data_IF_909822737001
#
_entry.id   IF_909822737001
#
_cell.length_a   1.000
_cell.length_b   1.000
_cell.length_c   1.000
_cell.angle_alpha   90.00
_cell.angle_beta   90.00
_cell.angle_gamma   90.00
#
_symmetry.space_group_name_H-M   'P 1'
#
loop_
_entity.id
_entity.type
_entity.pdbx_description
1 polymer ?
#
# COMPACT_ATOMS: atom_id res chain seq x y z
N UNK A 1 -9.99 -4.64 -12.17
CA UNK A 1 -9.11 -3.64 -11.98
C UNK A 1 -8.29 -3.75 -10.87
N UNK A 2 -7.02 -3.40 -10.74
CA UNK A 2 -5.93 -3.50 -9.36
C UNK A 2 -5.22 -1.60 -9.72
N UNK A 3 -5.43 -1.44 -8.03
CA UNK A 3 -4.69 -0.49 -7.80
C UNK A 3 -3.38 -0.78 -6.70
N UNK A 4 -2.38 -0.82 -7.28
CA UNK A 4 -1.43 -1.05 -5.83
C UNK A 4 -0.89 0.65 -5.40
N UNK A 5 -0.94 0.62 -4.29
CA UNK A 5 -0.97 1.92 -3.59
C UNK A 5 0.98 1.97 -3.46
N UNK A 6 1.68 2.39 -4.12
CA UNK A 6 3.57 2.43 -3.88
C UNK A 6 3.83 3.29 -2.54
N UNK A 7 4.60 2.84 -1.90
CA UNK A 7 5.78 3.06 -1.16
C UNK A 7 6.91 3.86 -2.03
N UNK A 8 7.63 5.01 -1.88
CA UNK A 8 9.02 5.88 -2.46
C UNK A 8 10.30 5.18 -2.73
N UNK A 9 10.26 4.69 -1.44
CA UNK A 9 11.95 3.91 -1.06
C UNK A 9 11.97 2.55 -1.79
N UNK A 10 11.26 1.80 -2.23
CA UNK A 10 11.26 0.40 -2.61
C UNK A 10 10.08 -0.30 -3.36
N UNK A 11 10.10 0.10 -4.60
CA UNK A 11 8.64 -0.44 -5.48
C UNK A 11 8.52 -1.97 -5.01
N UNK A 12 7.70 -2.45 -4.88
CA UNK A 12 7.13 -3.89 -4.36
C UNK A 12 6.41 -4.79 -5.81
N UNK A 13 6.42 -3.77 -6.67
CA UNK A 13 5.12 -4.49 -7.51
C UNK A 13 6.35 -5.05 -8.91
N UNK A 14 7.54 -4.43 -9.04
CA UNK A 14 8.18 -4.67 -9.77
C UNK A 14 8.28 -5.87 -10.77
N UNK A 15 8.04 -7.32 -10.10
CA UNK A 15 7.86 -8.35 -11.45
C UNK A 15 6.29 -8.23 -12.02
N UNK A 16 5.32 -7.18 -11.80
CA UNK A 16 4.27 -6.70 -12.53
C UNK A 16 4.36 -5.45 -13.40
N UNK A 17 5.72 -4.66 -12.61
CA UNK A 17 5.53 -3.43 -13.43
C UNK A 17 5.67 -3.45 -14.81
N UNK A 18 6.23 -4.36 -15.71
CA UNK A 18 6.34 -4.67 -16.86
C UNK A 18 4.72 -4.64 -17.84
N UNK A 19 3.97 -4.82 -17.02
CA UNK A 19 2.15 -5.12 -16.87
C UNK A 19 1.55 -3.58 -16.53
N UNK A 20 2.30 -2.99 -15.93
CA UNK A 20 1.28 -1.86 -14.92
C UNK A 20 1.50 -0.68 -15.62
N UNK A 21 0.48 0.24 -15.77
CA UNK A 21 0.01 1.65 -16.14
C UNK A 21 0.42 2.19 -14.57
N UNK A 22 1.87 3.15 -15.20
CA UNK A 22 1.78 4.12 -13.17
C UNK A 22 1.35 5.05 -13.02
N UNK A 23 0.10 5.25 -12.30
CA UNK A 23 -0.38 7.07 -12.22
C UNK A 23 0.33 7.64 -10.92
N UNK A 24 1.02 8.82 -11.96
CA UNK A 24 2.01 9.44 -11.41
C UNK A 24 0.81 10.79 -11.19
N UNK A 25 1.49 11.81 -10.13
CA UNK A 25 0.88 13.14 -9.98
C UNK A 25 1.15 14.35 -11.00
N UNK A 26 0.08 14.62 -11.46
CA UNK A 26 -0.31 15.39 -12.46
C UNK A 26 0.91 17.11 -11.95
N UNK A 27 1.84 17.45 -12.17
CA UNK A 27 2.55 18.39 -12.43
C UNK A 27 3.70 18.58 -11.20
N UNK A 28 3.69 17.18 -10.85
CA UNK A 28 4.77 17.12 -9.49
C UNK A 28 6.25 16.32 -10.16
N UNK A 29 7.11 16.87 -10.00
CA UNK A 29 8.61 16.41 -10.29
C UNK A 29 9.40 15.41 -9.60
N UNK A 30 9.64 14.38 -10.10
CA UNK A 30 9.95 13.26 -9.67
C UNK A 30 11.17 13.04 -9.82
N UNK A 31 11.94 11.96 -9.51
CA UNK A 31 13.23 11.33 -9.87
C UNK A 31 13.44 9.60 -9.78
N UNK A 32 13.64 8.84 -10.45
CA UNK A 32 13.61 7.57 -10.54
C UNK A 32 14.83 6.70 -10.80
N UNK A 33 15.48 6.39 -9.45
CA UNK A 33 16.73 5.37 -9.46
C UNK A 33 16.94 3.99 -9.01
N UNK A 34 17.27 3.35 -9.95
CA UNK A 34 17.58 2.27 -9.98
C UNK A 34 18.75 1.85 -8.93
N UNK A 35 18.38 1.45 -8.08
CA UNK A 35 19.87 1.01 -7.06
C UNK A 35 20.02 -0.60 -6.99
N UNK A 36 21.35 -0.78 -7.46
CA UNK A 36 21.78 -2.31 -7.33
C UNK A 36 22.32 -2.76 -5.89
N UNK A 37 21.45 -3.51 -5.58
CA UNK A 37 21.72 -4.42 -3.78
C UNK A 37 23.01 -5.21 -4.08
N UNK A 38 24.27 -4.52 -4.85
CA UNK A 38 24.98 -4.65 -4.51
C UNK A 38 26.07 -2.65 -4.42
N UNK A 39 26.28 -2.56 -3.62
CA UNK A 39 26.83 -1.09 -2.94
C UNK A 39 28.01 -0.24 -4.06
N UNK A 40 28.82 -1.51 -4.60
CA UNK A 40 30.10 -1.45 -5.25
C UNK A 40 29.78 -0.83 -6.71
N UNK A 41 28.62 -1.02 -7.29
CA UNK A 41 27.47 -0.86 -8.14
C UNK A 41 27.21 0.53 -8.27
N UNK A 42 27.13 1.94 -9.26
CA UNK A 42 26.46 2.95 -8.85
C UNK A 42 24.89 2.85 -9.09
N UNK A 43 24.69 3.70 -8.65
CA UNK A 43 22.92 3.93 -8.66
C UNK A 43 22.68 5.08 -10.16
N UNK A 44 22.01 4.24 -10.84
CA UNK A 44 21.55 5.25 -12.96
C UNK A 44 20.10 5.46 -12.26
N UNK A 45 20.09 6.43 -12.60
CA UNK A 45 18.76 7.38 -13.09
C UNK A 45 17.89 7.06 -14.20
N UNK A 46 17.27 6.69 -14.32
CA UNK A 46 16.12 5.62 -14.90
C UNK A 46 14.72 6.53 -15.42
N UNK A 47 14.32 6.30 -16.23
CA UNK A 47 12.63 7.09 -16.68
C UNK A 47 11.43 5.57 -15.52
N UNK A 48 10.53 5.72 -15.46
CA UNK A 48 9.45 5.00 -14.61
C UNK A 48 8.84 4.20 -15.84
N UNK A 49 9.05 4.72 -17.06
CA UNK A 49 8.73 3.52 -18.46
C UNK A 49 9.88 2.70 -18.67
N UNK A 50 10.62 2.79 -18.39
CA UNK A 50 11.92 1.68 -18.30
C UNK A 50 11.46 0.49 -17.75
N UNK A 51 10.42 0.97 -16.48
CA UNK A 51 10.39 -0.15 -15.80
C UNK A 51 8.64 -0.72 -15.89
N UNK A 52 7.94 0.46 -16.22
CA UNK A 52 6.11 -0.37 -16.60
C UNK A 52 5.83 0.28 -17.27
N UNK A 53 5.33 -0.14 -17.65
CA UNK A 53 4.73 -0.09 -19.48
C UNK A 53 3.95 1.11 -20.20
N UNK A 54 3.78 1.72 -19.12
CA UNK A 54 2.71 3.13 -19.76
C UNK A 54 2.58 4.25 -18.01
N UNK A 55 2.38 5.62 -18.20
CA UNK A 55 1.85 6.59 -17.66
C UNK A 55 0.80 7.37 -17.51
N UNK A 56 0.24 7.42 -16.66
CA UNK A 56 -0.96 7.90 -16.74
C UNK A 56 -0.88 9.21 -15.63
N UNK A 57 -1.39 10.53 -15.74
CA UNK A 57 -1.29 11.68 -14.84
C UNK A 57 -2.31 11.80 -14.07
N UNK A 58 -2.89 12.37 -12.83
CA UNK A 58 -3.51 12.50 -12.08
C UNK A 58 -3.58 13.83 -11.20
N UNK A 59 -4.69 14.39 -10.73
CA UNK A 59 -4.67 15.65 -10.17
C UNK A 59 -5.02 15.28 -8.93
N UNK A 60 -6.19 14.28 -8.58
CA UNK A 60 -6.49 14.08 -6.84
C UNK A 60 -6.95 12.58 -7.12
N UNK A 61 -7.12 11.78 -6.34
CA UNK A 61 -8.23 10.40 -6.01
C UNK A 61 -9.26 9.90 -6.90
N UNK A 62 -10.30 11.32 -6.80
CA UNK A 62 -11.05 10.91 -7.89
C UNK A 62 -10.72 11.50 -9.30
N UNK A 63 -10.42 12.51 -9.59
CA UNK A 63 -9.62 11.88 -11.20
C UNK A 63 -9.13 10.86 -11.49
N UNK A 64 -8.32 9.94 -10.87
CA UNK A 64 -7.68 8.50 -11.15
C UNK A 64 -8.91 7.79 -11.55
N UNK A 65 -9.96 7.84 -11.17
CA UNK A 65 -11.19 6.80 -11.31
C UNK A 65 -11.90 7.27 -12.24
N UNK A 66 -11.64 8.50 -12.79
CA UNK A 66 -12.40 8.65 -14.25
C UNK A 66 -11.05 8.37 -15.45
N UNK A 67 -10.12 8.16 -15.42
CA UNK A 67 -9.01 7.47 -15.98
C UNK A 67 -8.80 5.90 -15.92
N UNK A 68 -9.23 5.17 -15.52
CA UNK A 68 -8.90 4.05 -15.43
C UNK A 68 -9.45 3.17 -15.86
N UNK A 69 -9.64 1.93 -16.41
CA UNK A 69 -10.02 1.36 -17.09
C UNK A 69 -10.64 0.23 -16.63
N UNK A 70 -12.23 -0.73 -16.88
CA UNK A 70 -12.06 -1.79 -16.13
C UNK A 70 -10.67 -3.29 -16.85
N UNK A 71 -10.19 -3.83 -15.67
CA UNK A 71 -9.35 -4.85 -15.91
C UNK A 71 -7.97 -4.48 -15.94
N UNK A 72 -7.73 -3.18 -15.94
CA UNK A 72 -6.30 -2.31 -15.76
C UNK A 72 -5.55 -2.62 -14.43
N UNK A 73 -4.16 -2.28 -14.95
CA UNK A 73 -3.41 -2.77 -13.86
C UNK A 73 -2.62 -1.36 -13.21
N UNK A 74 -2.99 -0.98 -12.11
CA UNK A 74 -2.19 0.47 -11.61
C UNK A 74 -1.25 0.07 -10.60
N UNK A 75 -0.15 1.12 -10.62
CA UNK A 75 0.55 1.38 -10.10
C UNK A 75 0.94 2.93 -9.66
N UNK A 76 0.42 3.27 -8.00
CA UNK A 76 0.22 5.23 -8.09
C UNK A 76 0.65 5.31 -7.02
N UNK A 77 1.66 6.19 -7.68
CA UNK A 77 2.19 7.21 -6.62
C UNK A 77 2.08 7.72 -5.57
N UNK A 78 1.84 7.95 -4.79
CA UNK A 78 1.61 9.08 -3.80
C UNK A 78 1.50 10.58 -4.53
N UNK A 79 0.57 11.53 -4.09
CA UNK A 79 0.95 13.14 -4.07
C UNK A 79 1.33 13.61 -3.22
N UNK A 80 2.69 14.27 -3.25
CA UNK A 80 2.67 15.00 -2.57
C UNK A 80 2.31 15.98 -1.66
N UNK A 81 1.59 16.76 -2.81
CA UNK A 81 0.76 17.66 -1.70
C UNK A 81 -0.66 17.53 -1.54
N UNK A 82 -0.78 16.31 -1.33
CA UNK A 82 -2.13 15.52 -0.74
C UNK A 82 -3.58 16.03 -1.42
N UNK A 83 -3.93 16.80 -2.72
CA UNK A 83 -4.30 17.50 -3.08
C UNK A 83 -5.97 16.31 -3.27
N UNK A 84 -7.06 17.34 -2.94
CA UNK A 84 -8.11 16.59 -2.89
C UNK A 84 -8.52 15.82 -1.52
N UNK A 85 -7.66 15.32 -0.96
CA UNK A 85 -7.56 14.14 0.51
C UNK A 85 -8.14 14.91 1.40
N UNK A 86 -8.32 16.31 1.77
CA UNK A 86 -8.89 16.38 3.23
C UNK A 86 -10.48 16.69 2.68
N UNK A 87 -10.66 16.72 1.32
CA UNK A 87 -12.15 17.04 0.96
C UNK A 87 -12.86 16.07 0.93
N UNK A 88 -12.02 14.50 0.90
CA UNK A 88 -12.32 13.10 0.47
C UNK A 88 -13.31 12.67 2.01
N UNK A 89 -11.95 12.63 2.97
CA UNK A 89 -11.87 12.07 4.58
C UNK A 89 -12.62 12.83 5.41
N UNK A 90 -12.44 14.06 5.18
CA UNK A 90 -11.86 15.35 6.24
C UNK A 90 -11.73 15.53 7.43
N UNK A 91 -10.42 14.76 6.94
CA UNK A 91 -9.23 14.59 8.24
C UNK A 91 -7.89 15.98 7.30
N UNK A 92 -6.85 16.12 8.32
CA UNK A 92 -5.92 16.84 7.60
C UNK A 92 -5.04 16.28 7.07
N UNK A 93 -4.24 17.25 5.86
CA UNK A 93 -3.15 16.69 5.60
C UNK A 93 -2.17 17.72 4.78
N UNK A 94 -1.25 17.58 5.80
CA UNK A 94 -0.05 18.85 5.44
C UNK A 94 1.19 18.08 4.82
N UNK A 95 1.32 18.62 4.07
CA UNK A 95 2.61 18.11 3.09
C UNK A 95 3.84 19.04 3.64
N UNK A 96 4.89 18.49 3.25
CA UNK A 96 6.23 18.83 4.01
C UNK A 96 6.26 20.56 3.78
N UNK A 97 6.28 21.12 2.78
CA UNK A 97 6.30 22.43 2.57
C UNK A 97 5.38 23.23 3.41
N UNK A 98 4.46 23.37 3.93
CA UNK A 98 3.59 23.48 5.04
C UNK A 98 3.51 23.52 6.15
N UNK A 99 4.60 22.75 6.70
CA UNK A 99 4.63 22.16 8.18
C UNK A 99 5.84 22.92 8.38
N UNK A 100 5.57 23.01 9.84
CA UNK A 100 6.50 23.87 11.03
C UNK A 100 7.18 23.14 11.73
N UNK A 101 7.21 21.77 11.68
CA UNK A 101 7.97 20.67 12.41
C UNK A 101 8.07 19.67 11.68
N UNK A 102 8.86 18.58 11.94
CA UNK A 102 9.00 17.46 10.99
C UNK A 102 7.69 16.54 11.65
N UNK A 103 7.23 16.26 12.43
CA UNK A 103 6.07 15.59 13.42
C UNK A 103 4.82 16.17 12.58
N UNK A 104 4.65 17.33 11.97
CA UNK A 104 3.48 17.87 11.61
C UNK A 104 3.25 16.73 9.96
N UNK A 105 4.71 16.65 9.49
CA UNK A 105 4.39 16.49 7.97
C UNK A 105 3.34 14.89 7.99
N UNK A 106 2.80 15.03 7.23
CA UNK A 106 1.45 13.46 6.71
C UNK A 106 2.56 12.91 5.86
N UNK A 107 2.29 11.47 6.78
CA UNK A 107 2.95 10.49 5.46
C UNK A 107 2.57 10.47 4.42
N UNK A 108 3.19 10.10 3.16
CA UNK A 108 2.93 9.81 1.87
C UNK A 108 1.74 8.85 1.63
N UNK A 109 1.66 7.93 2.31
CA UNK A 109 0.68 6.91 2.64
C UNK A 109 -0.62 6.77 2.85
N UNK A 110 -0.79 8.09 3.96
CA UNK A 110 -2.06 8.28 4.06
C UNK A 110 -3.01 8.53 2.87
N UNK A 111 -2.53 9.00 1.52
CA UNK A 111 -3.19 9.46 0.27
C UNK A 111 -4.19 8.15 0.09
N UNK A 112 -4.02 7.01 0.29
CA UNK A 112 -4.59 5.20 0.33
C UNK A 112 -6.29 5.80 1.25
N UNK A 113 -6.07 6.42 2.60
CA UNK A 113 -7.65 6.74 3.26
C UNK A 113 -7.96 7.31 1.88
N UNK A 114 -7.49 8.97 1.36
CA UNK A 114 -8.32 8.75 -0.05
C UNK A 114 -8.81 8.22 -0.80
N UNK A 115 -8.09 7.60 -1.14
CA UNK A 115 -8.45 6.24 -2.01
C UNK A 115 -9.52 5.64 -1.75
N UNK A 116 -9.71 5.00 -0.84
CA UNK A 116 -10.80 4.03 0.20
C UNK A 116 -11.82 5.35 0.08
N UNK A 117 -11.85 6.35 0.43
CA UNK A 117 -12.67 6.77 0.63
C UNK A 117 -13.99 7.57 -0.74
N UNK A 118 -13.04 7.31 -1.63
CA UNK A 118 -13.31 7.65 -3.03
C UNK A 118 -14.27 6.53 -3.74
N UNK A 119 -13.42 5.63 -3.45
CA UNK A 119 -14.49 4.30 -3.34
C UNK A 119 -15.50 3.85 -2.77
N UNK A 120 -15.01 4.36 -1.57
CA UNK A 120 -16.62 4.19 -0.72
C UNK A 120 -17.47 5.72 -1.00
N UNK A 121 -17.40 6.23 -1.36
CA UNK A 121 -18.48 7.83 -1.21
C UNK A 121 -19.15 7.90 -2.94
N UNK A 122 -17.82 7.34 -3.73
CA UNK A 122 -18.38 8.10 -5.41
C UNK A 122 -18.76 7.12 -6.14
N UNK A 123 -19.19 6.99 -7.25
CA UNK A 123 -20.11 5.84 -8.40
C UNK A 123 -19.37 6.21 -9.96
N UNK A 124 -18.17 6.92 -9.82
CA UNK A 124 -17.43 7.18 -11.47
C UNK A 124 -17.12 5.71 -11.64
N UNK A 125 -16.12 4.71 -10.80
CA UNK A 125 -16.05 3.68 -11.16
C UNK A 125 -16.59 2.38 -10.23
N UNK A 126 -17.71 2.39 -11.14
CA UNK A 126 -18.23 1.24 -10.26
C UNK A 126 -17.59 -0.48 -10.60
N UNK A 127 -16.42 -0.81 -11.41
CA UNK A 127 -16.00 -2.29 -11.39
C UNK A 127 -15.25 -2.88 -10.24
N UNK A 128 -15.17 -3.81 -10.54
CA UNK A 128 -14.35 -4.77 -9.45
C UNK A 128 -13.04 -4.19 -9.36
N UNK A 129 -12.97 -3.69 -8.33
CA UNK A 129 -11.02 -3.17 -8.01
C UNK A 129 -10.55 -3.88 -7.03
N UNK A 130 -9.60 -4.18 -6.97
CA UNK A 130 -8.44 -4.60 -6.33
C UNK A 130 -7.75 -4.02 -5.49
N UNK A 131 -7.57 -2.83 -4.87
CA UNK A 131 -6.73 -2.08 -3.84
C UNK A 131 -5.46 -2.70 -2.85
N UNK A 132 -4.22 -3.25 -3.48
CA UNK A 132 -2.93 -3.56 -2.71
C UNK A 132 -2.48 -1.98 -1.65
N UNK A 133 -2.66 -2.49 -0.38
CA UNK A 133 -2.04 -1.46 -0.02
C UNK A 133 -0.62 -2.43 1.11
N UNK A 134 0.71 -1.20 0.64
CA UNK A 134 2.18 -2.10 1.31
C UNK A 134 1.89 -1.48 2.72
N UNK A 135 2.79 -2.20 3.72
CA UNK A 135 3.09 -1.30 5.35
C UNK A 135 2.06 -1.12 6.05
N UNK A 136 0.76 -1.93 5.18
CA UNK A 136 -0.69 -1.64 5.95
C UNK A 136 -0.62 -1.25 7.61
N UNK A 137 0.67 -1.64 8.50
CA UNK A 137 0.97 -1.62 9.68
C UNK A 137 0.75 -0.55 10.20
N UNK A 138 1.64 0.41 9.63
CA UNK A 138 1.86 1.82 9.48
C UNK A 138 1.04 3.04 8.89
N UNK A 139 0.35 2.27 8.26
CA UNK A 139 -0.80 2.81 7.52
C UNK A 139 -2.55 2.87 8.53
N UNK A 140 -2.22 2.00 9.09
CA UNK A 140 -3.56 1.97 9.92
C UNK A 140 -2.72 1.73 11.63
N UNK A 141 -1.64 2.04 12.15
CA UNK A 141 -1.17 1.86 13.61
C UNK A 141 -2.28 1.35 14.50
N UNK A 142 -1.59 0.51 15.33
CA UNK A 142 -2.50 -0.08 16.64
C UNK A 142 -2.69 1.60 17.96
N UNK A 143 -3.74 1.70 18.13
CA UNK A 143 -4.37 2.81 18.79
C UNK A 143 -3.78 4.40 18.51
N UNK A 144 -3.94 4.75 17.44
CA UNK A 144 -3.26 5.80 16.76
C UNK A 144 -3.85 7.04 17.90
N UNK A 145 -3.56 7.65 18.40
CA UNK A 145 -3.68 8.85 19.46
C UNK A 145 -4.16 10.14 18.67
N UNK A 146 -4.52 11.20 19.17
CA UNK A 146 -5.27 12.46 18.04
C UNK A 146 -3.88 13.10 17.86
N UNK A 147 -3.57 13.31 16.68
CA UNK A 147 -2.16 13.94 15.97
C UNK A 147 -3.12 15.01 15.56
N UNK A 148 -1.21 16.19 15.09
CA UNK A 148 -1.72 17.45 14.16
C UNK A 148 -2.46 16.24 12.53
N UNK A 149 -2.21 15.37 12.35
CA UNK A 149 -2.46 14.71 10.95
C UNK A 149 -3.55 14.00 10.79
N UNK A 150 -4.35 14.19 12.05
CA UNK A 150 -5.82 13.30 11.87
C UNK A 150 -5.87 12.01 12.23
N UNK A 151 -4.78 11.18 12.14
CA UNK A 151 -4.50 10.03 12.25
C UNK A 151 -5.00 8.64 12.69
N UNK A 152 -5.50 9.24 14.18
CA UNK A 152 -6.77 9.11 14.68
C UNK A 152 -8.26 8.57 14.01
N UNK A 153 -8.67 9.83 13.15
CA UNK A 153 -9.86 10.14 12.56
C UNK A 153 -9.73 8.96 11.42
N UNK A 154 -8.47 9.02 10.70
CA UNK A 154 -8.48 8.62 9.32
C UNK A 154 -8.56 7.11 9.76
N UNK A 155 -8.06 6.06 10.94
CA UNK A 155 -8.06 4.85 10.95
C UNK A 155 -9.03 4.41 11.66
N UNK A 156 -9.72 5.74 12.56
CA UNK A 156 -10.82 4.78 12.84
C UNK A 156 -12.09 4.80 12.47
N UNK A 157 -12.08 5.31 11.30
CA UNK A 157 -12.91 6.14 9.53
C UNK A 157 -12.92 4.75 8.92
N UNK A 158 -11.38 3.96 9.07
CA UNK A 158 -11.32 3.09 7.69
C UNK A 158 -11.87 2.01 7.53
N UNK A 159 -12.56 1.39 8.59
CA UNK A 159 -13.84 0.12 8.95
C UNK A 159 -15.00 0.33 8.34
N UNK A 160 -14.99 1.73 8.46
CA UNK A 160 -17.24 2.35 7.79
C UNK A 160 -16.21 2.32 6.17
N UNK A 161 -15.61 3.22 5.62
CA UNK A 161 -14.78 3.59 4.38
C UNK A 161 -15.25 2.07 3.93
N UNK A 162 -14.48 1.11 4.35
CA UNK A 162 -14.14 -0.15 3.64
C UNK A 162 -15.59 -0.80 3.49
N UNK A 163 -16.05 -1.11 4.15
CA UNK A 163 -17.47 -1.74 4.73
C UNK A 163 -18.43 -0.81 3.58
N UNK A 164 -18.26 0.64 3.04
CA UNK A 164 -18.96 1.44 1.95
C UNK A 164 -18.66 0.96 0.52
N UNK A 165 -16.68 0.79 0.63
CA UNK A 165 -16.67 0.41 -0.97
C UNK A 165 -16.75 -1.10 -1.73
N UNK A 166 -16.66 -1.84 -0.28
CA UNK A 166 -17.28 -2.86 -0.34
C UNK A 166 -18.34 -3.38 -1.09
N UNK A 167 -19.51 -2.41 -0.81
CA UNK A 167 -20.99 -2.21 -1.83
C UNK A 167 -20.42 -1.67 -2.66
N UNK A 168 -19.45 -1.03 -3.77
CA UNK A 168 -19.20 -0.77 -4.48
C UNK A 168 -17.68 -1.85 -5.37
N UNK A 169 -18.06 -3.39 -5.00
CA UNK A 169 -16.98 -4.05 -5.34
C UNK A 169 -15.24 -3.87 -5.56
N UNK A 170 -15.25 -3.31 -4.28
CA UNK A 170 -13.84 -3.22 -3.60
C UNK A 170 -13.39 -4.35 -3.08
N UNK A 171 -12.59 -5.13 -3.45
CA UNK A 171 -11.78 -5.82 -2.28
C UNK A 171 -10.32 -5.14 -2.10
N UNK A 172 -9.87 -5.82 -1.41
CA UNK A 172 -8.27 -5.11 -0.17
C UNK A 172 -7.01 -6.46 -0.23
N UNK A 173 -5.97 -5.92 -0.65
CA UNK A 173 -4.79 -7.17 0.03
C UNK A 173 -4.29 -6.34 0.71
N UNK A 174 -3.87 -6.45 2.23
CA UNK A 174 -3.03 -5.50 2.84
C UNK A 174 -1.97 -6.10 3.18
N UNK A 175 -0.69 -5.83 2.92
CA UNK A 175 0.50 -6.37 3.07
C UNK A 175 0.93 -5.81 4.45
N UNK A 176 1.85 -6.66 5.74
CA UNK A 176 2.05 -6.16 6.97
C UNK A 176 3.37 -7.02 7.90
N UNK A 177 4.26 -7.01 7.93
CA UNK A 177 5.00 -7.40 8.93
C UNK A 177 4.74 -8.07 9.95
N UNK A 178 3.62 -7.49 10.51
CA UNK A 178 2.93 -7.54 11.76
C UNK A 178 1.15 -7.34 12.32
N UNK A 179 0.64 -8.37 11.72
CA UNK A 179 -1.19 -7.38 11.85
C UNK A 179 -1.11 -7.19 13.42
N UNK A 180 -0.47 -7.89 14.21
CA UNK A 180 -0.83 -7.62 15.84
C UNK A 180 -0.28 -5.50 16.10
N UNK A 181 0.18 -5.05 14.68
CA UNK A 181 0.43 -3.58 14.96
C UNK A 181 -0.57 -2.75 14.22
N UNK A 182 -1.58 -3.49 13.94
CA UNK A 182 -2.63 -3.07 13.07
C UNK A 182 -3.73 -3.01 14.38
N UNK A 183 -4.62 -1.78 13.98
CA UNK A 183 -5.90 -1.42 14.53
C UNK A 183 -6.96 -2.09 14.61
N UNK A 184 -7.69 -2.40 15.91
CA UNK A 184 -8.26 -3.68 15.93
C UNK A 184 -9.76 -3.47 14.57
N UNK A 185 -10.18 -2.10 14.34
CA UNK A 185 -11.21 -1.86 13.66
C UNK A 185 -10.97 -2.14 12.23
N UNK A 186 -9.85 -2.10 11.93
CA UNK A 186 -9.69 -2.49 10.55
C UNK A 186 -8.70 -4.01 10.55
N UNK A 187 -8.78 -4.92 11.54
CA UNK A 187 -7.89 -6.44 11.14
C UNK A 187 -9.43 -6.59 11.32
N UNK A 188 -10.51 -6.29 12.06
CA UNK A 188 -12.07 -7.07 11.96
C UNK A 188 -12.34 -7.00 10.71
N UNK A 189 -12.04 -6.19 9.52
CA UNK A 189 -12.67 -6.35 8.70
C UNK A 189 -12.10 -7.01 7.14
N UNK A 190 -10.86 -7.89 7.92
CA UNK A 190 -9.59 -8.80 7.05
C UNK A 190 -10.57 -10.08 7.10
N UNK A 191 -10.99 -10.61 6.10
CA UNK A 191 -11.88 -11.84 6.57
C UNK A 191 -10.73 -13.17 6.29
N UNK A 192 -9.93 -13.50 5.32
CA UNK A 192 -8.80 -14.20 5.30
C UNK A 192 -7.22 -13.35 5.42
N UNK A 193 -6.67 -14.49 5.89
CA UNK A 193 -5.07 -14.12 6.38
C UNK A 193 -4.12 -14.87 5.90
N UNK A 194 -3.23 -14.58 5.35
CA UNK A 194 -2.09 -15.28 4.84
C UNK A 194 -0.76 -14.93 6.06
N UNK A 195 -0.67 -16.33 6.28
CA UNK A 195 1.19 -16.34 6.99
C UNK A 195 2.35 -16.86 6.18
N UNK A 196 2.92 -16.19 5.71
CA UNK A 196 4.61 -16.80 5.30
C UNK A 196 5.26 -17.27 6.34
N UNK A 197 5.71 -17.78 4.96
CA UNK A 197 7.28 -18.40 5.51
C UNK A 197 8.14 -18.09 6.84
N UNK A 198 8.55 -19.39 7.92
CA UNK A 198 9.10 -18.20 8.77
C UNK A 198 8.43 -17.24 9.42
N UNK A 199 7.38 -16.67 9.78
CA UNK A 199 6.60 -15.73 10.38
C UNK A 199 5.90 -16.61 11.58
N UNK A 200 5.65 -16.29 12.59
CA UNK A 200 4.90 -16.58 13.24
C UNK A 200 3.57 -16.64 13.19
N UNK A 201 2.56 -17.50 13.60
CA UNK A 201 1.47 -16.96 13.41
C UNK A 201 0.90 -16.22 14.44
N UNK A 202 0.09 -15.24 14.32
CA UNK A 202 -0.78 -14.35 15.30
C UNK A 202 -1.01 -15.18 16.77
N UNK A 203 -0.82 -14.75 17.21
CA UNK A 203 -1.45 -15.07 18.40
C UNK A 203 -2.95 -15.34 18.72
N UNK A 204 -3.42 -16.16 19.29
CA UNK A 204 -4.91 -16.63 19.10
C UNK A 204 -5.91 -15.49 19.83
N UNK A 205 -4.93 -14.50 21.23
CA UNK A 205 -5.51 -13.48 22.16
C UNK A 205 -5.69 -12.65 21.45
N UNK A 206 -5.18 -12.56 20.05
CA UNK A 206 -5.23 -11.49 19.34
C UNK A 206 -6.59 -10.72 18.60
N UNK A 207 -7.39 -9.26 19.23
CA UNK A 207 -8.56 -9.06 18.70
C UNK A 207 -8.57 -8.96 17.36
N UNK A 208 -10.01 -8.97 16.71
CA UNK A 208 -10.25 -8.95 15.49
C UNK A 208 -9.88 -9.61 14.20
N UNK A 209 -9.04 -10.89 14.33
CA UNK A 209 -8.65 -11.49 13.95
C UNK A 209 -9.76 -13.73 13.76
N UNK A 210 -9.90 -13.47 14.92
CA UNK A 210 -11.29 -14.40 15.24
C UNK A 210 -10.17 -15.89 15.19
N UNK A 211 -10.43 -16.93 15.08
CA UNK A 211 -9.88 -18.25 15.59
C UNK A 211 -8.52 -18.37 14.89
N UNK A 212 -7.25 -18.79 15.13
CA UNK A 212 -6.33 -18.96 14.43
C UNK A 212 -5.59 -20.59 14.49
N UNK A 213 -5.86 -21.27 13.03
CA UNK A 213 -6.08 -22.80 13.18
C UNK A 213 -4.69 -23.30 13.03
N UNK A 214 -3.74 -22.57 12.56
CA UNK A 214 -2.67 -22.37 12.49
C UNK A 214 -1.46 -22.50 13.50
N UNK A 215 -0.35 -23.47 13.47
CA UNK A 215 0.59 -23.79 14.90
C UNK A 215 1.78 -23.58 14.20
N UNK A 216 3.32 -22.93 14.93
CA UNK A 216 4.20 -22.93 14.77
C UNK A 216 4.99 -23.82 14.16
N UNK A 217 4.91 -25.08 14.32
CA UNK A 217 5.20 -26.50 13.97
C UNK A 217 4.82 -26.90 12.21
N UNK A 218 3.38 -26.34 12.20
CA UNK A 218 3.07 -26.65 10.77
C UNK A 218 3.79 -25.99 10.08
N UNK A 219 3.73 -23.96 9.87
CA UNK A 219 4.90 -23.03 9.38
C UNK A 219 6.17 -23.78 8.84
N UNK A 220 6.84 -24.18 9.90
CA UNK A 220 7.85 -24.26 9.88
C UNK A 220 8.06 -25.60 9.37
N UNK A 221 7.01 -26.48 9.15
CA UNK A 221 7.70 -27.75 8.24
C UNK A 221 7.09 -27.76 7.11
N UNK A 222 6.02 -26.74 6.51
CA UNK A 222 5.85 -26.68 5.46
C UNK A 222 6.15 -25.06 4.77
N UNK A 223 6.42 -24.52 5.51
CA UNK A 223 6.55 -22.82 4.69
C UNK A 223 8.57 -22.63 5.22
N UNK A 224 9.08 -23.32 5.14
CA UNK A 224 10.92 -23.12 5.20
C UNK A 224 10.74 -23.24 3.78
N UNK A 225 9.98 -22.54 2.48
CA UNK A 225 10.51 -22.66 1.45
C UNK A 225 10.00 -21.36 0.54
N UNK A 226 10.72 -20.45 0.01
CA UNK A 226 10.19 -19.09 -0.42
C UNK A 226 8.86 -20.06 -1.60
N UNK A 227 8.25 -19.04 -1.81
CA UNK A 227 7.04 -19.35 -3.24
C UNK A 227 6.14 -20.23 -2.28
N UNK A 228 5.37 -20.04 -0.80
CA UNK A 228 4.61 -21.13 -0.47
C UNK A 228 4.50 -20.10 0.61
N UNK A 229 2.87 -20.68 1.26
CA UNK A 229 2.85 -19.64 2.32
C UNK A 229 1.05 -20.44 3.21
N UNK A 230 0.15 -20.33 3.88
CA UNK A 230 -0.70 -21.13 4.31
C UNK A 230 -1.82 -19.27 4.42
N UNK A 231 -2.94 -19.68 3.62
CA UNK A 231 -3.83 -19.17 3.77
C UNK A 231 -4.66 -19.65 4.53
N UNK A 232 -5.48 -19.22 5.28
CA UNK A 232 -6.24 -19.43 6.89
C UNK A 232 -7.46 -18.04 6.98
N UNK A 233 -8.87 -19.07 8.02
CA UNK A 233 -9.96 -18.33 8.34
C UNK A 233 -10.23 -18.74 9.45
N UNK A 234 -10.48 -18.64 10.82
CA UNK A 234 -11.27 -19.23 11.97
C UNK A 234 -10.37 -20.74 11.94
N UNK A 235 -11.41 -21.82 11.87
CA UNK A 235 -11.20 -23.45 11.76
C UNK A 235 -10.62 -24.01 10.54
N UNK A 236 -10.59 -23.30 9.79
CA UNK A 236 -10.09 -23.50 8.15
C UNK A 236 -8.83 -23.07 7.81
N UNK A 237 -7.72 -23.84 6.77
CA UNK A 237 -6.88 -23.62 6.57
C UNK A 237 -6.20 -24.31 5.08
N UNK A 238 -5.62 -23.52 4.59
CA UNK A 238 -5.38 -24.23 3.34
C UNK A 238 -3.54 -23.97 2.31
N UNK A 239 -2.92 -24.56 2.32
CA UNK A 239 -1.80 -24.78 1.77
C UNK A 239 -1.38 -23.79 0.45
N UNK A 240 -0.60 -23.09 0.47
CA UNK A 240 -0.98 -22.00 -1.18
C UNK A 240 0.91 -22.07 -1.93
N UNK A 241 0.72 -21.98 -2.88
CA UNK A 241 2.15 -21.97 -3.79
C UNK A 241 2.64 -21.61 -4.76
N UNK A 242 3.08 -20.82 -5.05
CA UNK A 242 3.64 -19.84 -6.39
C UNK A 242 4.99 -20.18 -6.89
N UNK A 243 5.12 -19.94 -8.37
CA UNK A 243 6.58 -19.72 -9.07
C UNK A 243 7.58 -18.99 -8.16
N UNK A 244 8.82 -18.73 -8.15
CA UNK A 244 10.05 -17.68 -7.93
C UNK A 244 9.26 -16.84 -9.26
N UNK A 245 8.82 -15.57 -9.95
CA UNK A 245 8.92 -14.63 -10.28
C UNK A 245 10.17 -14.24 -10.83
N UNK A 246 11.60 -14.47 -10.07
CA UNK A 246 12.64 -13.57 -10.38
C UNK A 246 13.69 -14.33 -11.20
N UNK A 247 13.08 -15.86 -11.59
CA UNK A 247 13.97 -17.10 -11.90
C UNK A 247 14.67 -16.29 -13.19
N UNK A 248 14.32 -15.56 -14.05
CA UNK A 248 14.79 -15.19 -15.46
C UNK A 248 15.90 -13.59 -15.37
N UNK A 249 15.00 -12.99 -14.53
CA UNK A 249 15.42 -11.00 -14.19
C UNK A 249 16.86 -11.09 -13.77
N UNK A 250 17.65 -10.72 -14.75
CA UNK A 250 19.10 -10.14 -14.40
C UNK A 250 19.52 -8.82 -13.54
N UNK A 251 18.38 -8.39 -13.05
CA UNK A 251 19.04 -7.06 -12.24
C UNK A 251 18.15 -7.49 -10.97
N UNK A 252 18.71 -7.33 -9.62
CA UNK A 252 18.50 -7.31 -8.36
C UNK A 252 19.07 -6.42 -7.69
N UNK A 253 17.89 -5.48 -7.51
CA UNK A 253 18.25 -3.93 -6.99
C UNK A 253 16.84 -3.37 -6.66
N UNK A 254 16.75 -2.33 -6.32
CA UNK A 254 15.31 -1.65 -5.93
C UNK A 254 15.34 -0.53 -6.53
N UNK A 255 14.43 -0.15 -6.81
CA UNK A 255 13.65 1.33 -7.68
C UNK A 255 13.04 1.92 -6.66
N UNK A 256 13.60 3.06 -6.48
CA UNK A 256 13.31 4.21 -5.19
C UNK A 256 12.74 5.35 -6.34
N UNK A 257 11.70 6.07 -5.77
CA UNK A 257 11.14 7.20 -6.35
C UNK A 257 11.58 8.94 -5.59
N UNK A 258 11.86 9.25 -5.57
CA UNK A 258 11.98 10.85 -4.98
C UNK A 258 11.12 12.16 -5.53
N UNK A 259 10.70 12.91 -4.57
CA UNK A 259 9.90 14.06 -4.79
C UNK A 259 11.13 15.17 -4.74
N UNK A 260 11.72 15.91 -5.56
CA UNK A 260 12.96 16.64 -5.05
C UNK A 260 12.77 18.07 -3.83
N UNK A 261 11.34 18.61 -4.69
CA UNK A 261 11.07 19.59 -3.59
C UNK A 261 10.51 18.99 -2.53
N UNK A 262 9.86 17.97 -2.39
CA UNK A 262 9.85 17.70 -0.68
C UNK A 262 10.83 16.81 -0.34
N UNK A 263 11.67 16.78 -0.33
CA UNK A 263 12.89 16.44 0.36
C UNK A 263 13.75 17.56 0.64
N UNK A 264 13.39 18.28 -0.13
CA UNK A 264 13.84 19.66 0.16
C UNK A 264 13.36 20.80 1.14
N UNK A 265 12.37 20.40 1.16
CA UNK A 265 11.17 21.01 2.31
C UNK A 265 11.25 20.44 3.67
N UNK A 266 11.83 18.79 3.45
CA UNK A 266 12.09 18.43 4.65
C UNK A 266 13.23 18.48 5.25
N UNK A 267 14.30 18.68 4.56
CA UNK A 267 15.88 19.34 5.00
C UNK A 267 16.20 20.39 5.38
N UNK A 268 14.77 21.34 5.33
CA UNK A 268 14.60 22.62 5.73
C UNK A 268 13.91 22.76 7.14
N UNK A 269 13.48 21.61 7.27
CA UNK A 269 12.54 21.20 9.23
C UNK A 269 13.42 21.44 10.05
#
# INVERSE_FOLDING_TARGET
TLLWMLTLDELECLPLAPFMTVAVPEGIEYEVHAKPRNPALPTVEIELTDVFRDTVEYTDPRDLMTKIVPGGLYAVLPDPLFRGCEQLTRATYTPAHEADEPAEVTPLRDVNFAFLETRAKDDEFLHPTTMVNDEFSDLVPLNPEADENDTNRKVKGWPVAQGKARKKNLSMINLSHSIARCDEGPREKNRWFVTMPNTPPPANSLSGIGNVPINMNYINTFADRKGRAVIWRNDNFAPIQWPNPYRRYRFRGEISVTYPRREEALDEL
#
